data_IF_522075213833
#
_entry.id   IF_522075213833
#
_cell.length_a   1.000
_cell.length_b   1.000
_cell.length_c   1.000
_cell.angle_alpha   90.00
_cell.angle_beta   90.00
_cell.angle_gamma   90.00
#
_symmetry.space_group_name_H-M   'P 1'
#
loop_
_entity.id
_entity.type
_entity.pdbx_description
1 polymer ?
#
# COMPACT_ATOMS: atom_id res chain seq x y z
N UNK A 1 14.65 29.03 -13.33
CA UNK A 1 13.45 28.55 -12.71
C UNK A 1 13.87 28.85 -11.46
N UNK A 2 12.86 29.23 -10.69
CA UNK A 2 12.72 29.34 -9.30
C UNK A 2 12.68 27.93 -8.56
N UNK A 3 13.68 27.71 -7.95
CA UNK A 3 13.70 26.53 -6.91
C UNK A 3 13.34 26.69 -5.40
N UNK A 4 12.05 26.79 -5.36
CA UNK A 4 11.01 27.26 -4.68
C UNK A 4 10.14 25.81 -4.13
N UNK A 5 10.47 25.90 -2.80
CA UNK A 5 9.68 24.11 -2.19
C UNK A 5 8.44 24.95 -1.11
N UNK A 6 7.24 24.63 -1.30
CA UNK A 6 6.37 25.21 0.07
C UNK A 6 6.64 23.78 0.85
N UNK A 7 6.29 24.34 1.97
CA UNK A 7 6.17 23.38 3.20
C UNK A 7 4.94 23.91 4.15
N UNK A 8 4.65 23.33 4.59
CA UNK A 8 3.79 23.65 6.34
C UNK A 8 4.03 23.33 7.67
N UNK A 9 3.82 23.97 8.30
CA UNK A 9 4.50 24.04 9.79
C UNK A 9 4.13 22.67 10.54
N UNK A 10 4.50 22.04 10.74
CA UNK A 10 3.81 20.85 11.66
C UNK A 10 3.41 21.11 12.74
N UNK A 11 3.83 22.31 13.64
CA UNK A 11 3.13 22.85 14.56
C UNK A 11 1.75 23.30 14.16
N UNK A 12 1.31 24.36 13.38
CA UNK A 12 0.31 24.97 13.14
C UNK A 12 -0.02 25.53 11.65
N UNK A 13 0.44 24.63 10.60
CA UNK A 13 0.06 24.08 9.47
C UNK A 13 -0.06 25.58 8.83
N UNK A 14 0.66 26.50 8.95
CA UNK A 14 1.27 28.00 8.54
C UNK A 14 1.94 27.56 7.33
N UNK A 15 2.04 27.52 5.85
CA UNK A 15 2.33 27.33 4.92
C UNK A 15 3.32 28.42 4.54
N UNK A 16 4.75 28.30 3.89
CA UNK A 16 6.10 28.87 3.37
C UNK A 16 6.56 28.32 2.12
N UNK A 17 6.82 29.71 1.30
CA UNK A 17 7.88 29.32 0.45
C UNK A 17 8.93 29.53 0.73
N UNK A 18 10.29 28.77 0.45
CA UNK A 18 11.33 28.56 0.41
C UNK A 18 12.50 28.82 -0.32
N UNK A 19 13.87 28.64 -0.55
CA UNK A 19 14.46 28.54 -1.65
C UNK A 19 15.01 27.00 -1.02
N UNK A 20 15.51 26.15 -2.03
CA UNK A 20 16.39 25.03 -1.60
C UNK A 20 17.76 25.18 -1.25
N UNK A 21 18.30 26.47 -1.30
CA UNK A 21 19.57 26.71 -0.65
C UNK A 21 19.58 26.65 1.24
N UNK A 22 18.16 27.11 1.45
CA UNK A 22 17.98 26.95 3.16
C UNK A 22 17.58 25.40 3.55
N UNK A 23 17.51 24.55 2.31
CA UNK A 23 17.70 23.13 2.87
C UNK A 23 18.69 22.94 4.00
N UNK A 24 18.86 21.80 4.79
CA UNK A 24 19.67 21.95 5.85
C UNK A 24 19.39 22.74 7.40
N UNK A 25 19.21 23.68 6.84
CA UNK A 25 18.57 25.05 8.39
C UNK A 25 17.32 24.69 9.10
N UNK A 26 17.76 24.89 10.37
CA UNK A 26 17.15 25.46 11.11
C UNK A 26 16.45 26.76 10.93
N UNK A 27 14.82 26.72 10.77
CA UNK A 27 14.48 27.79 10.79
C UNK A 27 13.03 28.35 11.55
N UNK A 28 12.51 29.29 12.07
CA UNK A 28 11.82 29.57 12.91
C UNK A 28 9.74 29.73 12.22
N UNK A 29 9.28 29.50 12.63
CA UNK A 29 7.86 29.40 12.02
C UNK A 29 7.19 30.89 12.36
N UNK A 30 6.92 32.05 11.53
CA UNK A 30 6.41 33.06 11.70
C UNK A 30 5.34 33.24 12.21
N UNK A 31 4.67 32.59 12.25
CA UNK A 31 3.08 32.26 12.90
C UNK A 31 3.22 31.44 14.44
N UNK A 32 4.12 30.41 14.74
CA UNK A 32 3.98 30.07 15.99
C UNK A 32 5.31 29.92 16.83
N UNK A 33 6.20 30.21 15.90
CA UNK A 33 7.69 30.84 16.79
C UNK A 33 8.75 29.67 16.86
N UNK A 34 7.50 28.30 16.26
CA UNK A 34 8.49 26.93 16.35
C UNK A 34 9.59 26.54 15.34
N UNK A 35 10.77 26.29 15.74
CA UNK A 35 11.82 25.57 15.59
C UNK A 35 11.24 24.47 14.64
N UNK A 36 11.95 24.40 13.34
CA UNK A 36 11.76 23.09 12.16
C UNK A 36 13.05 23.00 11.51
N UNK A 37 13.00 22.32 11.18
CA UNK A 37 14.41 21.29 10.28
C UNK A 37 14.17 21.34 8.64
N UNK A 38 14.49 22.38 7.71
CA UNK A 38 14.22 21.76 6.87
C UNK A 38 14.94 20.81 5.75
N UNK A 39 14.63 19.47 5.96
CA UNK A 39 14.72 18.55 5.11
C UNK A 39 14.20 18.23 3.56
N UNK A 40 14.89 18.00 2.56
CA UNK A 40 14.18 17.08 1.50
C UNK A 40 14.61 15.64 1.98
N UNK A 41 13.75 14.77 2.56
CA UNK A 41 14.12 13.73 2.31
C UNK A 41 13.50 12.77 0.89
N UNK A 42 14.84 12.07 -0.07
CA UNK A 42 14.35 11.86 -1.15
C UNK A 42 13.25 10.85 -1.02
N UNK A 43 12.20 10.84 -1.90
CA UNK A 43 11.60 10.05 -1.57
C UNK A 43 11.82 8.86 -2.12
N UNK A 44 11.56 7.84 -0.97
CA UNK A 44 11.55 6.51 -1.49
C UNK A 44 11.16 6.19 -2.72
N UNK A 45 10.89 5.32 -3.96
CA UNK A 45 10.68 5.39 -4.75
C UNK A 45 11.12 3.45 -4.71
N UNK A 46 9.85 2.66 -5.65
CA UNK A 46 9.92 1.43 -4.83
C UNK A 46 9.72 0.53 -6.31
N UNK A 47 10.61 -0.47 -7.08
CA UNK A 47 10.60 -0.51 -8.59
C UNK A 47 9.71 -0.99 -8.66
N UNK A 48 9.35 -2.42 -8.21
CA UNK A 48 8.13 -3.47 -8.05
C UNK A 48 7.63 -3.30 -6.54
N UNK A 49 6.26 -3.03 -6.25
CA UNK A 49 5.42 -3.49 -5.30
C UNK A 49 4.96 -4.79 -5.32
N UNK A 50 4.50 -5.89 -4.86
CA UNK A 50 3.75 -6.72 -4.74
C UNK A 50 2.82 -7.02 -3.62
N UNK A 51 1.44 -7.27 -4.06
CA UNK A 51 0.48 -6.63 -3.41
C UNK A 51 -0.71 -7.63 -3.19
N UNK A 52 -1.35 -7.58 -1.89
CA UNK A 52 -2.47 -8.66 -1.52
C UNK A 52 -3.08 -8.16 -0.32
N UNK A 53 -4.55 -7.94 -0.72
CA UNK A 53 -5.57 -7.91 0.10
C UNK A 53 -5.99 -9.11 1.11
N UNK A 54 -6.73 -8.86 2.13
CA UNK A 54 -7.82 -9.83 2.96
C UNK A 54 -8.97 -8.77 3.38
N UNK A 55 -10.39 -9.30 2.90
CA UNK A 55 -11.37 -9.19 3.13
C UNK A 55 -12.56 -9.96 3.59
N UNK A 56 -13.64 -9.50 4.27
CA UNK A 56 -14.36 -10.19 4.85
C UNK A 56 -15.91 -10.55 3.41
N UNK A 57 -15.81 -9.57 2.61
CA UNK A 57 -17.12 -9.69 1.47
C UNK A 57 -16.05 -9.82 0.19
N UNK A 58 -17.27 -9.34 -1.11
CA UNK A 58 -16.72 -9.71 -2.07
C UNK A 58 -16.25 -8.39 -3.05
N UNK A 59 -16.99 -7.84 -2.46
CA UNK A 59 -17.11 -5.74 -2.50
C UNK A 59 -17.33 -4.67 -1.39
N UNK A 60 -16.59 -3.53 -1.31
CA UNK A 60 -16.23 -2.67 -0.53
C UNK A 60 -17.52 -2.19 0.62
N UNK A 61 -19.26 -2.44 -0.31
CA UNK A 61 -20.23 -1.97 -0.05
C UNK A 61 -21.17 -2.82 0.81
N UNK A 62 -20.22 -4.05 1.06
CA UNK A 62 -20.79 -5.54 1.49
C UNK A 62 -19.78 -6.39 2.74
N UNK A 63 -19.05 -5.24 2.67
CA UNK A 63 -17.65 -6.10 3.50
C UNK A 63 -16.50 -5.04 4.22
N UNK A 64 -15.52 -5.84 4.62
CA UNK A 64 -14.50 -4.61 5.03
C UNK A 64 -13.42 -5.29 4.82
N UNK A 65 -12.38 -4.29 4.61
CA UNK A 65 -11.03 -4.71 3.92
C UNK A 65 -10.23 -4.81 5.27
N UNK A 66 -10.05 -5.72 5.52
CA UNK A 66 -9.50 -6.67 7.02
C UNK A 66 -8.09 -6.18 6.93
N UNK A 67 -6.95 -6.46 5.69
CA UNK A 67 -5.72 -6.58 5.81
C UNK A 67 -5.09 -6.10 4.59
N UNK A 68 -3.82 -5.47 4.52
CA UNK A 68 -3.31 -5.14 3.38
C UNK A 68 -1.96 -5.79 3.71
N UNK A 69 -1.23 -6.48 2.76
CA UNK A 69 0.20 -6.83 2.87
C UNK A 69 1.10 -6.81 1.88
N UNK A 70 2.07 -6.26 1.68
CA UNK A 70 3.00 -6.12 0.72
C UNK A 70 4.79 -6.54 0.88
N UNK A 71 5.29 -7.07 -0.08
CA UNK A 71 6.66 -6.82 -0.61
C UNK A 71 7.32 -6.40 -1.47
N UNK A 72 8.27 -5.46 -1.19
CA UNK A 72 8.97 -3.93 -1.96
C UNK A 72 10.26 -4.25 -1.37
N UNK A 73 11.48 -4.34 -1.87
CA UNK A 73 12.73 -4.58 -2.41
C UNK A 73 13.19 -5.27 -1.05
N UNK A 74 13.14 -6.42 -0.87
CA UNK A 74 13.45 -7.15 0.18
C UNK A 74 12.64 -7.64 0.93
N UNK A 75 11.46 -6.24 2.02
CA UNK A 75 10.99 -6.43 2.26
C UNK A 75 9.36 -6.16 2.55
N UNK A 76 9.30 -7.32 3.42
CA UNK A 76 7.34 -7.17 3.60
C UNK A 76 6.91 -5.78 4.68
N UNK A 77 6.25 -5.71 4.30
CA UNK A 77 4.86 -4.90 5.41
C UNK A 77 3.58 -5.53 5.44
N UNK A 78 2.79 -4.81 6.28
CA UNK A 78 1.21 -4.66 5.95
C UNK A 78 0.58 -3.55 7.35
N UNK A 79 -0.65 -3.76 6.61
CA UNK A 79 -1.38 -2.99 7.34
C UNK A 79 -2.82 -3.81 7.63
N UNK A 80 -3.06 -3.81 9.02
CA UNK A 80 -4.33 -4.29 9.45
C UNK A 80 -5.25 -3.34 9.81
N UNK A 81 -6.57 -3.60 9.51
CA UNK A 81 -7.60 -2.37 9.40
C UNK A 81 -7.76 -1.50 10.81
N UNK A 82 -7.75 -0.75 11.58
CA UNK A 82 -7.32 0.30 12.24
C UNK A 82 -8.22 1.69 12.39
N UNK A 83 -8.59 1.22 11.10
CA UNK A 83 -9.36 2.88 10.39
C UNK A 83 -8.37 2.96 9.36
N UNK A 84 -7.40 4.32 9.66
CA UNK A 84 -7.27 5.16 8.32
C UNK A 84 -5.61 4.57 8.34
N UNK A 85 -5.45 3.92 6.59
CA UNK A 85 -4.03 3.61 6.02
C UNK A 85 -3.02 4.38 6.84
N UNK A 86 -1.72 3.42 7.29
CA UNK A 86 -0.68 4.08 7.54
C UNK A 86 0.43 4.56 6.51
N UNK A 87 1.12 6.14 6.96
CA UNK A 87 2.00 6.61 5.82
C UNK A 87 2.80 5.65 5.20
N UNK A 88 3.23 4.62 5.46
CA UNK A 88 3.86 3.77 4.83
C UNK A 88 3.12 2.93 3.79
N UNK A 89 1.59 2.48 4.27
CA UNK A 89 0.92 1.95 2.89
C UNK A 89 0.55 3.09 1.67
N UNK A 90 0.62 4.32 2.31
CA UNK A 90 -0.14 5.39 1.42
C UNK A 90 1.50 5.75 0.61
N UNK A 91 2.53 5.80 1.02
CA UNK A 91 4.00 5.69 0.32
C UNK A 91 4.40 4.55 -0.38
N UNK A 92 4.48 3.21 0.34
CA UNK A 92 4.34 2.28 -0.90
C UNK A 92 3.53 2.29 -2.26
N UNK A 93 2.43 2.09 -1.89
CA UNK A 93 1.27 2.50 -2.64
C UNK A 93 1.70 3.69 -4.02
N UNK A 94 1.87 4.52 -3.34
CA UNK A 94 1.70 6.11 -4.13
C UNK A 94 2.74 6.04 -4.94
N UNK A 95 4.17 5.69 -4.38
CA UNK A 95 5.83 5.36 -5.12
C UNK A 95 6.29 4.58 -5.53
N UNK A 96 5.33 3.38 -5.78
CA UNK A 96 5.72 2.00 -6.33
C UNK A 96 6.02 2.53 -7.87
N UNK A 97 6.39 2.44 -8.69
CA UNK A 97 6.62 2.32 -10.19
C UNK A 97 6.21 1.60 -10.79
N UNK A 98 5.52 0.33 -10.21
CA UNK A 98 4.80 -0.58 -10.46
C UNK A 98 4.38 -1.48 -9.71
N UNK A 99 3.12 -1.59 -9.60
CA UNK A 99 2.19 -2.51 -8.09
C UNK A 99 1.94 -3.21 -9.10
N UNK A 100 2.23 -4.57 -8.70
CA UNK A 100 1.72 -6.27 -9.19
C UNK A 100 0.83 -6.53 -7.85
N UNK A 101 -0.67 -7.18 -8.41
CA UNK A 101 -1.30 -7.58 -7.88
C UNK A 101 -1.59 -9.07 -8.34
N UNK A 102 -2.34 -10.22 -8.08
CA UNK A 102 -3.70 -11.07 -8.55
C UNK A 102 -5.05 -10.73 -8.64
N UNK A 103 -5.60 -10.90 -9.47
CA UNK A 103 -6.96 -10.22 -9.98
C UNK A 103 -7.18 -8.99 -9.12
N UNK A 104 -6.30 -8.32 -9.17
CA UNK A 104 -6.46 -6.61 -8.40
C UNK A 104 -7.03 -5.58 -8.67
N UNK A 105 -6.57 -5.51 -10.23
CA UNK A 105 -8.03 -4.72 -11.32
C UNK A 105 -9.38 -5.18 -11.04
N UNK A 106 -9.46 -5.74 -10.99
CA UNK A 106 -11.38 -6.28 -10.58
C UNK A 106 -11.37 -6.05 -8.88
N UNK A 107 -10.35 -6.56 -8.11
CA UNK A 107 -10.48 -6.66 -6.64
C UNK A 107 -9.90 -5.82 -5.78
N UNK A 108 -8.60 -6.31 -5.75
CA UNK A 108 -7.91 -4.82 -4.65
C UNK A 108 -7.77 -3.58 -5.22
N UNK A 109 -7.59 -3.24 -5.48
CA UNK A 109 -7.22 -1.46 -6.15
C UNK A 109 -8.92 -1.13 -6.27
N UNK A 110 -10.35 -1.90 -6.44
CA UNK A 110 -11.71 -0.96 -5.90
C UNK A 110 -11.07 -0.71 -4.58
N UNK A 111 -11.11 -1.59 -3.40
CA UNK A 111 -11.11 -1.67 -2.46
C UNK A 111 -10.34 -0.90 -1.67
N UNK A 112 -8.72 -0.35 -2.66
CA UNK A 112 -8.08 0.69 -1.95
C UNK A 112 -8.56 2.02 -2.31
N UNK A 113 -9.03 2.06 -3.31
CA UNK A 113 -9.80 3.43 -4.02
C UNK A 113 -10.87 3.61 -2.96
N UNK A 114 -11.78 3.11 -2.82
CA UNK A 114 -13.29 2.65 -1.97
C UNK A 114 -13.05 2.90 -0.54
N UNK A 115 -12.03 2.76 -0.18
CA UNK A 115 -12.41 2.37 1.72
C UNK A 115 -11.03 3.03 2.02
N UNK A 116 -9.94 3.14 1.40
CA UNK A 116 -8.86 4.12 1.63
C UNK A 116 -8.97 5.21 0.84
N UNK A 117 -9.38 5.49 0.00
CA UNK A 117 -9.26 6.93 -0.53
C UNK A 117 -8.29 6.70 -1.48
N UNK A 118 -7.35 5.85 -2.09
CA UNK A 118 -6.65 5.86 -2.54
C UNK A 118 -6.73 6.29 -4.60
N UNK A 119 -5.80 6.84 -4.85
CA UNK A 119 -6.04 6.60 -6.46
C UNK A 119 -5.39 5.91 -7.25
N UNK A 120 -6.66 5.55 -7.84
CA UNK A 120 -5.90 4.19 -8.97
C UNK A 120 -4.35 4.58 -9.23
N UNK A 121 -3.73 3.11 -9.48
CA UNK A 121 -2.11 3.35 -9.59
C UNK A 121 -2.09 3.67 -10.84
N UNK A 122 -1.13 4.44 -12.06
CA UNK A 122 -1.31 4.61 -12.81
C UNK A 122 -0.36 3.54 -14.20
N UNK A 123 0.26 2.38 -13.08
CA UNK A 123 1.09 1.28 -14.01
C UNK A 123 0.86 0.13 -12.61
N UNK A 124 -0.40 -0.63 -12.93
CA UNK A 124 -0.57 -1.94 -12.22
C UNK A 124 -0.53 -2.61 -13.34
N UNK A 125 -0.21 -3.65 -12.63
CA UNK A 125 0.20 -5.24 -13.80
C UNK A 125 -0.71 -6.36 -12.87
N UNK A 126 -2.11 -7.00 -13.51
CA UNK A 126 -2.56 -8.34 -12.97
C UNK A 126 -2.23 -8.91 -13.42
N UNK A 127 -1.56 -10.19 -12.38
CA UNK A 127 -1.15 -11.10 -12.73
C UNK A 127 -1.93 -11.83 -13.50
N UNK A 128 -3.21 -11.99 -13.17
CA UNK A 128 -4.39 -13.40 -13.68
C UNK A 128 -4.20 -12.41 -15.30
N UNK A 129 -4.42 -10.95 -15.74
CA UNK A 129 -4.49 -11.23 -16.92
C UNK A 129 -3.01 -10.96 -17.93
N UNK A 130 -2.35 -11.11 -17.16
CA UNK A 130 -0.73 -11.37 -17.66
C UNK A 130 -0.51 -12.97 -18.22
N UNK A 131 -1.17 -13.95 -17.06
CA UNK A 131 -1.66 -15.00 -16.95
C UNK A 131 -2.52 -15.67 -18.23
N UNK A 132 -3.49 -14.89 -18.28
CA UNK A 132 -4.43 -15.31 -19.59
C UNK A 132 -3.56 -14.77 -20.76
N UNK A 133 -2.93 -13.94 -20.72
CA UNK A 133 -2.52 -13.93 -22.11
C UNK A 133 -1.34 -14.79 -22.74
N UNK A 134 -0.73 -15.50 -21.78
CA UNK A 134 0.24 -16.62 -22.15
C UNK A 134 -0.64 -17.97 -21.66
N UNK A 135 -2.20 -18.13 -21.82
CA UNK A 135 -2.74 -19.08 -22.32
C UNK A 135 -3.30 -20.10 -21.01
N UNK A 136 -2.76 -19.10 -19.57
CA UNK A 136 -2.75 -19.86 -18.35
C UNK A 136 -4.06 -19.32 -18.06
N UNK A 137 -4.77 -20.15 -16.59
CA UNK A 137 -6.13 -19.45 -16.51
C UNK A 137 -6.84 -20.56 -14.76
N UNK A 138 -7.54 -19.49 -14.17
CA UNK A 138 -7.71 -20.08 -12.59
C UNK A 138 -7.10 -19.76 -11.89
N UNK A 139 -7.31 -19.89 -10.45
CA UNK A 139 -6.94 -19.27 -9.38
C UNK A 139 -5.29 -19.18 -9.40
N UNK A 140 -4.66 -18.00 -8.47
CA UNK A 140 -3.16 -18.03 -8.28
C UNK A 140 -2.35 -19.51 -7.89
N UNK A 141 -3.09 -20.26 -7.01
CA UNK A 141 -2.40 -21.78 -6.49
C UNK A 141 -2.16 -22.43 -7.33
N UNK A 142 -3.72 -22.57 -8.57
CA UNK A 142 -3.41 -22.97 -9.94
C UNK A 142 -2.43 -23.18 -10.38
N UNK A 143 -2.03 -21.45 -10.89
CA UNK A 143 -1.57 -21.46 -11.98
C UNK A 143 0.06 -21.38 -11.17
N UNK A 144 -0.08 -21.44 -10.13
CA UNK A 144 1.59 -21.65 -9.56
C UNK A 144 2.26 -22.79 -9.54
N UNK A 145 1.19 -23.98 -9.56
CA UNK A 145 1.71 -25.45 -9.70
C UNK A 145 1.77 -25.84 -11.47
N UNK A 146 0.92 -25.15 -11.98
CA UNK A 146 0.57 -25.08 -13.59
C UNK A 146 2.12 -24.85 -14.10
N UNK A 147 3.31 -23.62 -13.17
CA UNK A 147 4.40 -23.45 -13.86
C UNK A 147 5.38 -24.33 -13.17
N UNK A 148 5.21 -24.88 -11.93
CA UNK A 148 6.14 -25.41 -11.01
C UNK A 148 6.56 -24.58 -9.72
N UNK A 149 6.09 -23.54 -9.53
CA UNK A 149 6.37 -22.47 -8.36
C UNK A 149 6.20 -23.25 -7.49
N UNK A 150 6.80 -23.55 -6.09
CA UNK A 150 7.15 -24.45 -4.44
C UNK A 150 6.05 -23.71 -4.12
N UNK A 151 5.34 -24.18 -3.37
CA UNK A 151 4.67 -23.39 -2.12
C UNK A 151 4.71 -24.19 -0.84
N UNK A 152 5.29 -23.15 0.10
CA UNK A 152 5.75 -23.86 1.46
C UNK A 152 4.80 -25.10 1.75
N UNK A 153 5.09 -25.87 2.99
CA UNK A 153 4.68 -27.06 3.29
C UNK A 153 3.90 -26.07 4.20
N UNK A 154 3.83 -25.23 5.27
CA UNK A 154 3.16 -24.47 6.00
C UNK A 154 2.19 -23.83 5.72
N UNK A 155 2.03 -23.69 4.53
CA UNK A 155 0.75 -23.19 3.72
C UNK A 155 -0.09 -23.99 2.71
N UNK A 156 0.01 -25.23 2.60
CA UNK A 156 -0.62 -26.43 2.14
C UNK A 156 -1.95 -26.27 3.07
N UNK A 157 -1.80 -26.11 3.72
CA UNK A 157 -3.29 -26.44 4.64
C UNK A 157 -4.41 -24.87 4.92
N UNK A 158 -3.29 -23.85 4.26
CA UNK A 158 -3.79 -22.40 4.12
C UNK A 158 -4.81 -22.10 2.78
N UNK A 159 -5.77 -21.74 3.15
CA UNK A 159 -6.92 -21.54 2.21
C UNK A 159 -7.86 -20.21 2.65
N UNK A 160 -7.64 -19.52 1.15
CA UNK A 160 -7.88 -18.37 1.52
C UNK A 160 -9.21 -17.78 2.62
N UNK A 161 -10.15 -18.72 1.90
CA UNK A 161 -11.73 -18.45 2.97
C UNK A 161 -11.64 -18.95 4.57
N UNK A 162 -10.28 -18.99 5.23
CA UNK A 162 -10.03 -19.15 6.79
C UNK A 162 -9.68 -17.42 6.62
N UNK A 163 -9.78 -16.60 6.24
CA UNK A 163 -9.24 -15.48 6.82
C UNK A 163 -10.43 -14.31 7.51
N UNK A 164 -11.66 -14.14 7.06
CA UNK A 164 -12.58 -13.86 7.24
C UNK A 164 -13.02 -14.73 8.85
N UNK A 165 -12.94 -15.89 9.12
CA UNK A 165 -12.79 -16.51 10.66
C UNK A 165 -11.95 -15.81 11.14
N UNK A 166 -10.93 -15.62 11.01
CA UNK A 166 -9.65 -15.10 11.63
C UNK A 166 -9.84 -13.57 11.89
N UNK A 167 -10.16 -13.17 10.85
CA UNK A 167 -10.52 -11.35 11.65
C UNK A 167 -12.10 -11.14 12.75
N UNK A 168 -12.83 -12.10 12.48
CA UNK A 168 -14.00 -11.94 13.53
C UNK A 168 -13.24 -12.67 14.14
N UNK A 169 -12.55 -13.79 14.95
CA UNK A 169 -11.86 -14.01 15.81
C UNK A 169 -10.99 -13.01 16.65
N UNK A 170 -10.33 -12.15 16.09
CA UNK A 170 -9.66 -11.00 16.35
C UNK A 170 -10.22 -10.09 16.67
N UNK A 171 -11.43 -9.90 16.02
CA UNK A 171 -12.36 -8.52 16.49
C UNK A 171 -12.44 -8.96 18.00
N UNK A 172 -13.36 -10.16 18.58
CA UNK A 172 -13.42 -10.52 19.47
C UNK A 172 -12.82 -10.88 20.35
N UNK A 173 -11.50 -10.33 20.16
CA UNK A 173 -10.35 -10.08 21.20
C UNK A 173 -9.49 -11.97 21.60
N UNK A 174 -10.24 -12.49 20.70
CA UNK A 174 -9.16 -14.06 20.81
C UNK A 174 -7.95 -13.62 20.34
N UNK A 175 -7.02 -13.36 20.87
CA UNK A 175 -5.60 -13.74 20.25
C UNK A 175 -5.22 -15.15 19.42
#
# INVERSE_FOLDING_TARGET
>A
MTDAMTFACPICGARYKFSVKHLGRRVRCGKCGGQLLLRVSPIRVFQRVFLDIETTGFRPRVGELATVVWYADGTWGHWVNNGMPTDTLQHVWRYAQQVVTFNGHKFDEPWLVECLGFQAHANHCDLMEEAASHGLSGGLKRIAVELGIPRPPELDAMEGKHAPKLWKSARKGNK
#
